data_IF_987237238435
#
_entry.id   IF_987237238435
#
_cell.length_a   1.000
_cell.length_b   1.000
_cell.length_c   1.000
_cell.angle_alpha   90.00
_cell.angle_beta   90.00
_cell.angle_gamma   90.00
#
_symmetry.space_group_name_H-M   'P 1'
#
loop_
_entity.id
_entity.type
_entity.pdbx_description
1 polymer ?
#
# COMPACT_ATOMS: atom_id res chain seq x y z
N UNK A 1 -9.03 -30.55 -14.06
CA UNK A 1 -9.11 -29.18 -13.60
C UNK A 1 -8.23 -28.33 -13.07
N UNK A 2 -7.72 -27.54 -13.65
CA UNK A 2 -6.22 -26.53 -13.56
C UNK A 2 -6.96 -25.53 -12.39
N UNK A 3 -6.17 -25.71 -10.73
CA UNK A 3 -6.57 -24.89 -9.97
C UNK A 3 -6.93 -23.31 -10.38
N UNK A 4 -8.29 -23.06 -9.92
CA UNK A 4 -8.27 -21.46 -10.11
C UNK A 4 -7.43 -20.54 -8.99
N UNK A 5 -6.82 -19.29 -9.18
CA UNK A 5 -5.82 -19.04 -8.09
C UNK A 5 -7.19 -17.74 -7.84
N UNK A 6 -7.43 -17.52 -6.90
CA UNK A 6 -7.87 -16.61 -5.89
C UNK A 6 -6.64 -15.03 -5.91
N UNK A 7 -6.98 -13.87 -6.77
CA UNK A 7 -6.12 -12.86 -6.31
C UNK A 7 -7.04 -11.63 -5.37
N UNK A 8 -6.58 -11.08 -4.11
CA UNK A 8 -6.94 -10.48 -3.74
C UNK A 8 -6.77 -8.83 -3.84
N UNK A 9 -7.87 -7.94 -4.65
CA UNK A 9 -7.27 -6.44 -5.05
C UNK A 9 -7.92 -5.35 -3.98
N UNK A 10 -7.37 -4.70 -3.54
CA UNK A 10 -7.25 -3.53 -2.49
C UNK A 10 -7.84 -2.23 -3.42
N UNK A 11 -9.49 -2.10 -2.63
CA UNK A 11 -10.28 -1.28 -3.17
C UNK A 11 -9.63 0.01 -2.66
N UNK A 12 -10.19 1.31 -3.80
CA UNK A 12 -9.15 2.58 -3.83
C UNK A 12 -8.51 2.59 -4.61
N UNK A 13 -7.08 3.55 -4.28
CA UNK A 13 -6.19 4.14 -4.94
C UNK A 13 -5.68 3.39 -5.86
N UNK A 14 -5.55 2.13 -5.38
CA UNK A 14 -4.34 1.08 -6.25
C UNK A 14 -5.26 0.16 -6.90
N UNK A 15 -6.80 0.60 -6.75
CA UNK A 15 -7.64 -0.84 -7.81
C UNK A 15 -7.42 -0.28 -9.40
N UNK A 16 -7.72 0.29 -9.48
CA UNK A 16 -7.73 0.48 -10.82
C UNK A 16 -6.35 0.51 -11.76
N UNK A 17 -5.42 1.24 -11.12
CA UNK A 17 -3.50 0.20 -11.89
C UNK A 17 -3.66 -1.32 -11.63
N UNK A 18 -4.24 -1.40 -10.30
CA UNK A 18 -4.22 -3.05 -10.22
C UNK A 18 -4.74 -4.03 -11.45
N UNK A 19 -6.04 -3.28 -11.59
CA UNK A 19 -6.90 -3.94 -12.71
C UNK A 19 -6.64 -3.63 -14.19
N UNK A 20 -5.74 -2.70 -14.59
CA UNK A 20 -5.31 -2.35 -15.46
C UNK A 20 -4.18 -3.12 -15.88
N UNK A 21 -2.95 -3.61 -14.76
CA UNK A 21 -2.30 -4.07 -15.29
C UNK A 21 -2.86 -5.62 -15.78
N UNK A 22 -3.58 -6.07 -14.56
CA UNK A 22 -4.31 -7.68 -14.88
C UNK A 22 -5.25 -7.80 -16.17
N UNK A 23 -5.59 -6.73 -17.07
CA UNK A 23 -5.90 -6.53 -18.35
C UNK A 23 -5.47 -6.87 -19.28
N UNK A 24 -4.20 -5.88 -19.42
CA UNK A 24 -2.87 -5.84 -19.88
C UNK A 24 -2.21 -7.40 -20.01
N UNK A 25 -2.62 -7.87 -19.25
CA UNK A 25 -1.82 -9.24 -18.83
C UNK A 25 -2.78 -10.75 -19.57
N UNK A 26 -3.92 -10.45 -19.94
CA UNK A 26 -5.04 -11.49 -20.38
C UNK A 26 -5.98 -11.45 -19.36
N UNK A 27 -5.91 -10.94 -18.27
CA UNK A 27 -7.07 -11.10 -17.14
C UNK A 27 -7.74 -10.38 -16.80
N UNK A 28 -8.77 -10.57 -17.80
CA UNK A 28 -10.23 -9.42 -17.09
C UNK A 28 -11.52 -9.91 -16.39
N UNK A 29 -11.57 -9.12 -15.20
CA UNK A 29 -12.82 -9.39 -14.66
C UNK A 29 -14.24 -9.76 -15.30
N UNK A 30 -14.94 -10.41 -15.65
CA UNK A 30 -16.09 -11.25 -16.05
C UNK A 30 -17.39 -10.22 -15.20
N UNK A 31 -17.22 -9.29 -14.56
CA UNK A 31 -17.84 -8.19 -14.22
C UNK A 31 -17.22 -6.93 -13.43
N UNK A 32 -17.39 -5.43 -13.95
CA UNK A 32 -16.72 -4.28 -13.24
C UNK A 32 -16.48 -4.28 -12.29
N UNK A 33 -15.55 -3.74 -11.56
CA UNK A 33 -15.38 -3.60 -10.08
C UNK A 33 -15.82 -3.05 -9.65
N UNK A 34 -17.17 -2.11 -9.93
CA UNK A 34 -18.39 -1.57 -9.72
C UNK A 34 -19.21 -2.69 -9.08
N UNK A 35 -19.43 -3.80 -9.22
CA UNK A 35 -20.32 -4.82 -8.65
C UNK A 35 -20.62 -4.16 -7.15
N UNK A 36 -21.39 -5.05 -6.81
CA UNK A 36 -21.31 -5.26 -5.24
C UNK A 36 -20.48 -6.47 -5.22
N UNK A 37 -20.40 -7.39 -6.11
CA UNK A 37 -19.74 -8.80 -5.75
C UNK A 37 -18.89 -8.47 -5.21
N UNK A 38 -17.97 -9.39 -3.85
CA UNK A 38 -16.89 -9.43 -3.72
C UNK A 38 -15.95 -10.07 -4.17
N UNK A 39 -16.09 -11.34 -4.72
CA UNK A 39 -15.40 -12.26 -5.56
C UNK A 39 -15.86 -12.59 -7.06
N UNK A 40 -15.49 -12.42 -8.05
CA UNK A 40 -15.98 -12.34 -9.23
C UNK A 40 -14.82 -12.87 -10.22
N UNK A 41 -14.89 -14.40 -10.99
CA UNK A 41 -13.78 -14.69 -11.81
C UNK A 41 -13.55 -13.93 -12.97
N UNK A 42 -12.19 -14.06 -13.36
CA UNK A 42 -11.96 -13.76 -14.46
C UNK A 42 -12.64 -13.87 -15.94
N UNK A 43 -12.71 -14.09 -17.21
CA UNK A 43 -13.49 -13.74 -17.96
C UNK A 43 -13.37 -15.04 -18.60
N UNK A 44 -12.11 -16.21 -18.92
CA UNK A 44 -11.44 -17.24 -18.94
C UNK A 44 -11.21 -17.95 -17.91
N UNK A 45 -12.19 -17.69 -16.40
CA UNK A 45 -12.07 -18.70 -15.41
C UNK A 45 -10.95 -18.72 -15.18
N UNK A 46 -9.99 -18.66 -15.57
CA UNK A 46 -8.26 -19.05 -14.56
C UNK A 46 -8.18 -18.30 -13.54
N UNK A 47 -8.78 -17.13 -13.43
CA UNK A 47 -8.56 -16.36 -11.71
C UNK A 47 -9.81 -16.40 -11.45
N UNK A 48 -9.86 -15.44 -9.95
CA UNK A 48 -10.78 -15.27 -9.04
C UNK A 48 -10.39 -14.15 -8.46
N UNK A 49 -11.11 -12.79 -9.05
CA UNK A 49 -10.66 -11.86 -8.08
C UNK A 49 -11.52 -11.38 -6.97
N UNK A 50 -10.71 -11.54 -5.80
CA UNK A 50 -11.57 -10.79 -4.39
C UNK A 50 -11.04 -9.30 -3.97
N UNK A 51 -12.42 -8.09 -3.90
CA UNK A 51 -12.31 -6.84 -3.93
C UNK A 51 -12.31 -6.38 -2.80
N UNK A 52 -11.23 -6.56 -1.50
CA UNK A 52 -11.35 -6.25 -0.07
C UNK A 52 -10.91 -4.48 -0.25
N UNK A 53 -10.63 -4.43 1.67
CA UNK A 53 -10.24 -3.17 1.77
C UNK A 53 -8.48 -3.76 1.76
N UNK A 54 -7.78 -2.63 1.56
CA UNK A 54 -6.21 -2.81 1.84
C UNK A 54 -5.68 -3.35 2.56
N UNK A 55 -6.40 -2.75 4.09
CA UNK A 55 -5.25 -3.25 4.78
C UNK A 55 -5.91 -5.21 5.45
N UNK A 56 -6.88 -5.36 4.54
CA UNK A 56 -7.83 -6.83 4.57
C UNK A 56 -6.47 -7.74 3.56
N UNK A 57 -6.12 -7.07 2.33
CA UNK A 57 -5.22 -7.95 1.87
C UNK A 57 -4.19 -9.10 2.47
N UNK A 58 -3.51 -8.64 3.11
CA UNK A 58 -2.77 -9.24 3.74
C UNK A 58 -3.02 -10.15 4.35
N UNK A 59 -4.16 -10.15 5.52
CA UNK A 59 -4.91 -10.72 6.24
C UNK A 59 -5.22 -12.21 5.37
N UNK A 60 -5.86 -12.17 3.77
CA UNK A 60 -6.39 -12.68 3.11
C UNK A 60 -5.54 -13.95 2.37
N UNK A 61 -4.56 -13.03 2.39
CA UNK A 61 -3.51 -13.71 1.57
C UNK A 61 -2.65 -14.21 2.43
N UNK A 62 -2.04 -14.04 3.67
CA UNK A 62 -1.64 -14.98 4.51
C UNK A 62 -2.28 -16.19 5.07
N UNK A 63 -3.66 -15.94 5.88
CA UNK A 63 -4.36 -17.30 6.05
C UNK A 63 -4.47 -18.12 4.56
N UNK A 64 -4.17 -17.67 3.31
CA UNK A 64 -4.81 -18.94 2.37
C UNK A 64 -6.05 -18.84 1.90
N UNK A 65 -6.84 -18.06 2.33
CA UNK A 65 -8.31 -17.41 1.70
C UNK A 65 -8.23 -16.55 0.43
N UNK A 66 -6.98 -15.99 0.40
CA UNK A 66 -6.59 -15.66 -1.83
C UNK A 66 -5.09 -16.53 -1.71
N UNK A 67 -5.04 -16.75 -2.72
CA UNK A 67 -3.44 -17.76 -3.22
C UNK A 67 -2.50 -16.47 -3.27
N UNK A 68 -3.00 -14.93 -4.03
CA UNK A 68 -2.04 -13.71 -4.39
C UNK A 68 -2.98 -12.73 -4.09
N UNK A 69 -2.48 -11.58 -4.08
CA UNK A 69 -2.72 -10.35 -4.22
C UNK A 69 -2.03 -8.98 -4.66
N UNK A 70 -2.00 -8.13 -4.20
CA UNK A 70 -1.55 -6.82 -4.71
C UNK A 70 -2.44 -5.67 -3.71
N UNK A 71 -0.64 -5.55 -2.98
CA UNK A 71 -1.23 -4.78 -1.32
C UNK A 71 0.08 -3.66 -1.41
N UNK A 72 0.06 -2.48 -0.65
CA UNK A 72 1.36 -1.37 -0.77
C UNK A 72 1.78 -2.12 0.39
N UNK A 73 3.53 -2.13 0.45
CA UNK A 73 4.25 -2.52 1.48
C UNK A 73 4.49 -1.90 2.77
N UNK A 74 3.47 -0.40 2.74
CA UNK A 74 3.18 0.16 4.02
C UNK A 74 2.31 -1.12 4.95
N UNK A 75 1.01 -1.34 4.27
CA UNK A 75 0.10 -2.47 4.48
C UNK A 75 0.67 -4.08 4.94
N UNK A 76 1.80 -4.18 4.32
CA UNK A 76 2.31 -5.77 4.79
C UNK A 76 3.47 -5.23 5.71
N UNK A 77 4.10 -4.19 6.01
CA UNK A 77 5.37 -3.56 7.06
C UNK A 77 4.31 -3.62 8.46
N UNK A 78 3.26 -3.15 8.20
CA UNK A 78 2.28 -2.48 9.51
C UNK A 78 1.59 -3.94 10.16
N UNK A 79 1.19 -5.12 9.04
CA UNK A 79 0.88 -6.34 9.50
C UNK A 79 1.63 -7.02 10.13
N UNK A 80 2.62 -6.81 9.26
CA UNK A 80 4.28 -7.75 9.64
C UNK A 80 3.63 -8.99 9.25
N UNK A 81 3.10 -9.13 7.78
CA UNK A 81 2.84 -10.40 7.06
C UNK A 81 3.42 -11.36 6.59
N UNK A 82 2.99 -12.27 6.93
CA UNK A 82 4.29 -13.64 6.59
C UNK A 82 3.46 -14.45 4.89
N UNK A 83 4.25 -13.38 3.98
CA UNK A 83 3.86 -13.81 2.44
C UNK A 83 5.12 -13.47 1.58
N UNK A 84 5.58 -14.03 0.36
CA UNK A 84 6.28 -13.53 -0.50
C UNK A 84 5.97 -12.32 -1.17
N UNK A 85 6.79 -11.10 -1.69
CA UNK A 85 6.66 -10.41 -2.55
C UNK A 85 7.14 -10.59 -3.64
N UNK A 86 7.08 -11.38 -4.60
CA UNK A 86 7.68 -11.60 -5.81
C UNK A 86 8.13 -10.82 -6.63
N UNK A 87 6.97 -9.49 -6.81
CA UNK A 87 6.97 -8.95 -8.07
C UNK A 87 6.67 -7.14 -7.70
N UNK A 88 7.55 -6.08 -7.31
CA UNK A 88 7.36 -4.84 -7.58
C UNK A 88 6.41 -4.31 -9.05
N UNK A 89 5.78 -3.52 -8.51
CA UNK A 89 4.30 -3.21 -9.74
C UNK A 89 4.82 -2.14 -10.69
N UNK A 90 5.76 -1.06 -9.66
CA UNK A 90 5.92 0.36 -10.35
C UNK A 90 4.92 1.28 -10.07
N UNK A 91 3.67 1.08 -9.48
CA UNK A 91 2.79 2.03 -9.27
C UNK A 91 2.53 2.34 -7.87
N UNK A 92 1.66 3.09 -7.69
CA UNK A 92 1.36 3.91 -6.24
C UNK A 92 2.61 3.81 -5.04
N UNK A 93 3.45 4.32 -5.99
CA UNK A 93 4.22 4.87 -5.45
C UNK A 93 4.23 6.57 -4.12
N UNK A 94 4.91 6.48 -3.19
CA UNK A 94 4.23 7.27 -1.90
C UNK A 94 5.00 7.48 -0.75
N UNK A 95 5.30 7.88 0.31
CA UNK A 95 6.36 7.92 0.89
C UNK A 95 5.72 8.56 2.72
N UNK A 96 6.09 7.36 3.75
CA UNK A 96 5.28 7.26 4.94
C UNK A 96 6.35 8.63 5.70
N UNK A 97 5.84 9.36 6.16
CA UNK A 97 6.42 10.67 6.83
C UNK A 97 5.89 10.74 8.47
N UNK A 98 6.57 11.34 9.37
CA UNK A 98 6.20 12.42 10.28
C UNK A 98 5.88 13.73 9.88
N UNK A 99 4.52 14.39 10.16
CA UNK A 99 4.54 15.81 10.08
C UNK A 99 3.76 16.45 11.51
N UNK A 100 4.20 17.33 11.22
CA UNK A 100 2.91 18.42 12.14
C UNK A 100 2.81 20.12 11.62
N UNK A 101 2.13 20.64 12.95
CA UNK A 101 2.12 22.34 12.60
C UNK A 101 3.60 22.74 12.11
N UNK A 102 4.22 23.40 11.58
CA UNK A 102 5.57 23.89 11.70
C UNK A 102 5.63 24.55 12.79
N UNK A 103 4.94 24.91 13.52
CA UNK A 103 5.33 25.83 15.40
C UNK A 103 5.98 24.11 16.04
N UNK A 104 5.07 23.44 15.99
CA UNK A 104 5.58 21.84 16.50
C UNK A 104 6.68 21.96 16.68
N UNK A 105 7.52 21.88 17.87
CA UNK A 105 8.43 21.22 17.66
C UNK A 105 9.11 19.53 16.98
N UNK A 106 9.81 18.99 16.55
CA UNK A 106 10.15 18.25 16.32
C UNK A 106 12.59 17.84 16.62
N UNK A 107 12.63 16.86 16.97
CA UNK A 107 12.03 15.66 17.71
C UNK A 107 11.58 15.70 19.25
N UNK A 108 11.64 17.13 19.66
CA UNK A 108 11.33 16.61 20.93
C UNK A 108 10.06 18.30 21.29
N UNK A 109 9.51 18.07 22.50
CA UNK A 109 8.63 18.96 23.17
C UNK A 109 9.39 19.71 24.17
N UNK A 110 8.87 20.95 24.37
CA UNK A 110 9.44 21.85 25.71
C UNK A 110 9.35 20.96 26.77
N UNK A 111 9.60 21.17 27.75
CA UNK A 111 9.69 20.59 29.40
C UNK A 111 9.34 19.21 29.02
N UNK A 112 10.01 18.53 28.12
CA UNK A 112 10.07 16.99 27.98
C UNK A 112 9.19 15.99 28.23
N UNK A 113 7.81 16.96 28.00
CA UNK A 113 6.71 16.14 27.59
C UNK A 113 6.53 15.21 26.63
N UNK A 114 6.15 13.90 27.28
CA UNK A 114 6.04 13.11 25.79
C UNK A 114 5.10 13.11 25.18
N UNK A 115 5.56 13.34 23.23
CA UNK A 115 4.85 13.13 22.28
C UNK A 115 3.85 12.45 22.18
N UNK A 116 2.21 13.14 22.01
CA UNK A 116 1.42 12.27 21.00
C UNK A 116 1.52 11.96 19.77
N UNK A 117 1.12 10.99 18.51
CA UNK A 117 1.78 10.64 17.48
C UNK A 117 -0.03 10.05 17.24
N UNK A 118 -0.94 10.92 16.27
CA UNK A 118 -1.90 9.98 15.70
C UNK A 118 -1.27 9.21 14.50
N UNK A 119 -2.00 8.27 14.03
CA UNK A 119 -1.78 7.61 12.38
C UNK A 119 -2.54 6.84 12.84
N UNK A 120 -2.50 5.69 11.49
CA UNK A 120 -3.35 4.51 11.13
C UNK A 120 -2.06 2.95 11.09
N UNK A 121 -0.82 3.88 11.24
CA UNK A 121 0.56 2.50 11.32
C UNK A 121 0.61 2.69 12.43
N UNK A 122 0.21 1.98 14.06
CA UNK A 122 0.94 1.79 14.98
C UNK A 122 2.04 1.23 15.24
N UNK A 123 2.12 0.21 14.52
CA UNK A 123 3.25 -0.41 14.35
C UNK A 123 4.73 -0.36 13.88
N UNK A 124 4.50 0.70 13.17
CA UNK A 124 5.72 1.56 11.81
C UNK A 124 6.06 2.83 12.61
N UNK A 125 5.18 3.35 13.47
CA UNK A 125 5.50 4.52 14.05
C UNK A 125 6.26 4.39 15.12
N UNK A 126 5.73 3.11 16.22
CA UNK A 126 6.58 2.54 17.33
C UNK A 126 7.82 2.01 16.92
N UNK A 127 7.95 1.39 15.83
CA UNK A 127 9.43 1.22 15.41
C UNK A 127 10.20 2.52 15.41
N UNK A 128 9.71 3.51 14.63
CA UNK A 128 10.64 4.29 13.72
C UNK A 128 10.70 5.53 15.72
N UNK A 129 9.72 5.58 15.72
CA UNK A 129 10.34 6.15 17.16
C UNK A 129 11.13 5.30 18.29
N UNK A 130 11.05 4.23 18.28
CA UNK A 130 12.03 3.35 19.31
C UNK A 130 13.48 3.64 18.50
N UNK A 131 13.87 3.51 17.21
CA UNK A 131 14.96 3.53 16.74
C UNK A 131 15.80 4.91 16.90
N UNK A 132 14.87 6.15 17.10
CA UNK A 132 15.49 7.50 17.45
C UNK A 132 15.69 7.70 19.18
N UNK A 133 15.18 6.19 19.50
CA UNK A 133 15.54 6.37 21.09
C UNK A 133 14.19 7.22 21.64
N UNK A 134 13.24 7.46 21.38
CA UNK A 134 12.09 8.66 21.92
C UNK A 134 10.62 7.63 22.01
N UNK A 135 10.39 7.86 23.20
CA UNK A 135 9.16 7.40 23.96
C UNK A 135 7.91 8.29 23.28
N UNK A 136 6.56 7.81 22.36
CA UNK A 136 5.86 8.39 22.21
C UNK A 136 4.34 8.09 22.84
N UNK A 137 3.29 8.72 23.11
CA UNK A 137 2.21 8.03 23.13
C UNK A 137 1.38 7.99 21.50
N UNK A 138 0.89 6.55 21.01
CA UNK A 138 0.32 6.46 19.92
C UNK A 138 -1.13 6.31 19.91
N UNK A 139 -1.98 7.41 19.05
CA UNK A 139 -3.43 7.62 19.02
C UNK A 139 -3.32 7.12 17.51
N UNK A 140 -4.05 5.47 17.52
CA UNK A 140 -5.00 4.74 16.37
C UNK A 140 -5.82 5.64 15.83
N UNK A 141 -5.90 5.86 15.21
CA UNK A 141 -6.79 6.39 14.10
C UNK A 141 -6.90 5.70 12.40
N UNK A 142 -8.64 5.53 11.95
CA UNK A 142 -8.82 5.55 10.63
C UNK A 142 -8.26 5.58 9.41
N UNK A 143 -8.59 7.16 9.41
CA UNK A 143 -8.36 8.05 8.71
C UNK A 143 -8.37 9.32 9.16
N UNK A 144 -8.48 10.11 8.28
CA UNK A 144 -8.49 11.70 8.07
C UNK A 144 -7.54 12.26 9.26
N UNK A 145 -6.27 11.25 9.25
CA UNK A 145 -4.88 11.56 10.54
C UNK A 145 -4.64 13.52 10.37
N UNK A 146 -4.66 13.84 9.25
CA UNK A 146 -4.18 15.18 9.47
C UNK A 146 -4.82 16.21 10.23
N UNK A 147 -6.08 15.58 10.28
CA UNK A 147 -7.02 16.78 11.36
C UNK A 147 -6.88 16.58 12.88
N UNK A 148 -6.00 15.74 13.53
CA UNK A 148 -5.43 15.25 15.19
C UNK A 148 -4.68 16.31 15.59
N UNK A 149 -3.88 16.69 14.76
CA UNK A 149 -2.97 18.42 15.46
C UNK A 149 -4.01 19.17 15.68
N UNK A 150 -4.59 19.83 14.73
CA UNK A 150 -5.61 20.88 14.49
C UNK A 150 -7.00 20.83 15.62
N UNK A 151 -6.69 19.77 16.17
CA UNK A 151 -7.82 19.36 17.98
C UNK A 151 -7.12 19.24 18.81
N UNK A 152 -5.85 19.25 18.51
CA UNK A 152 -5.12 18.99 19.87
C UNK A 152 -5.10 17.66 20.72
N UNK A 153 -5.34 16.77 19.31
CA UNK A 153 -5.37 15.40 19.70
C UNK A 153 -4.11 15.01 19.66
N UNK A 154 -3.14 15.33 18.95
CA UNK A 154 -1.65 14.69 18.54
C UNK A 154 -0.50 15.99 18.36
N UNK A 155 0.65 15.61 18.58
CA UNK A 155 1.41 17.05 18.22
C UNK A 155 1.69 16.52 16.95
N UNK A 156 2.01 15.51 16.81
CA UNK A 156 2.49 14.70 15.25
C UNK A 156 1.83 13.62 14.67
N UNK A 157 1.79 13.28 13.79
CA UNK A 157 1.10 12.41 12.37
C UNK A 157 2.43 11.73 11.88
N UNK A 158 1.91 10.08 11.75
CA UNK A 158 2.54 9.43 10.44
C UNK A 158 1.14 9.27 9.80
N UNK A 159 1.71 9.75 8.26
CA UNK A 159 0.86 8.73 7.47
C UNK A 159 1.53 8.57 5.90
N UNK A 160 0.84 8.18 5.41
CA UNK A 160 1.35 8.31 3.67
C UNK A 160 1.37 9.84 2.83
N UNK A 161 2.61 10.53 1.93
CA UNK A 161 2.27 11.57 1.35
C UNK A 161 2.72 11.31 0.34
N UNK A 162 1.84 11.48 -1.35
CA UNK A 162 1.80 11.09 -2.48
C UNK A 162 3.00 12.78 -2.86
N UNK A 163 2.28 13.65 -2.92
CA UNK A 163 2.34 15.04 -3.88
C UNK A 163 2.56 16.20 -2.60
N UNK A 164 2.00 15.40 -1.43
CA UNK A 164 2.05 16.64 -0.27
C UNK A 164 0.79 17.65 -0.26
N UNK A 165 0.29 17.43 -0.93
CA UNK A 165 -1.03 18.55 -1.34
C UNK A 165 -1.80 18.56 -0.09
N UNK A 166 -2.31 17.46 0.74
CA UNK A 166 -3.38 17.41 1.76
C UNK A 166 -2.13 18.01 3.44
N UNK A 167 -1.41 17.78 3.23
CA UNK A 167 -0.02 18.07 4.31
C UNK A 167 -0.50 19.77 4.34
N UNK A 168 -0.05 20.14 3.08
CA UNK A 168 -0.20 21.33 2.86
C UNK A 168 -1.98 22.46 2.53
N UNK A 169 -2.27 21.95 2.47
CA UNK A 169 -3.79 22.41 2.77
C UNK A 169 -4.24 22.21 4.22
N UNK A 170 -3.49 21.30 5.28
CA UNK A 170 -3.67 21.34 6.57
C UNK A 170 -2.46 22.47 7.41
N UNK A 171 -1.58 22.67 7.12
CA UNK A 171 -1.01 23.69 7.44
C UNK A 171 -0.16 22.69 8.29
N UNK A 172 0.52 21.23 7.59
CA UNK A 172 1.08 20.87 8.20
C UNK A 172 2.86 20.57 7.24
N UNK A 173 3.98 20.53 7.95
CA UNK A 173 5.03 20.02 7.44
C UNK A 173 5.45 18.60 7.90
N UNK A 174 5.69 18.65 6.61
CA UNK A 174 7.16 16.88 6.52
C UNK A 174 8.55 17.46 7.65
N UNK A 175 8.53 16.11 8.23
CA UNK A 175 9.55 16.35 9.60
C UNK A 175 10.22 15.07 9.10
N UNK A 176 9.90 14.24 8.92
CA UNK A 176 11.42 13.08 8.99
C UNK A 176 10.24 11.93 8.24
N UNK A 177 10.93 11.60 6.91
CA UNK A 177 10.70 10.00 6.04
C UNK A 177 10.56 9.07 6.53
N UNK A 178 10.12 7.57 6.98
CA UNK A 178 9.79 6.81 7.54
C UNK A 178 10.67 5.69 6.59
N UNK A 179 9.66 5.28 5.26
CA UNK A 179 9.92 4.45 4.30
C UNK A 179 9.48 4.70 3.04
N UNK A 180 10.16 4.40 1.96
CA UNK A 180 9.38 4.67 0.70
C UNK A 180 8.12 3.49 0.64
N UNK A 181 7.20 3.91 0.06
CA UNK A 181 6.01 2.79 -0.37
C UNK A 181 5.74 2.77 -1.82
N UNK A 182 5.03 1.15 -2.43
CA UNK A 182 5.01 0.59 -3.49
C UNK A 182 3.95 0.15 -3.65
N UNK A 183 3.20 -0.55 -4.21
CA UNK A 183 2.77 -1.69 -4.83
C UNK A 183 3.66 -2.69 -5.13
N UNK A 184 3.27 -3.80 -4.74
CA UNK A 184 3.67 -5.66 -5.02
C UNK A 184 2.63 -6.44 -5.32
N UNK A 185 3.09 -7.31 -5.97
CA UNK A 185 2.28 -8.52 -6.08
C UNK A 185 2.81 -9.23 -4.28
N UNK A 186 1.68 -9.88 -3.80
CA UNK A 186 2.18 -10.90 -2.79
C UNK A 186 1.37 -11.87 -3.08
N UNK A 187 2.19 -13.18 -2.69
CA UNK A 187 1.89 -14.47 -2.97
C UNK A 187 1.55 -15.24 -1.29
N UNK A 188 0.45 -16.72 -1.28
CA UNK A 188 0.67 -17.10 0.30
C UNK A 188 1.55 -17.96 -0.14
N UNK A 189 2.47 -18.07 1.13
CA UNK A 189 3.58 -19.20 0.63
C UNK A 189 3.15 -20.99 0.43
N UNK A 190 2.06 -21.09 1.18
CA UNK A 190 1.70 -22.79 0.90
C UNK A 190 0.92 -22.30 -0.63
N UNK A 191 0.24 -21.75 -1.05
CA UNK A 191 -0.45 -21.91 -1.94
C UNK A 191 0.91 -21.52 -3.39
N UNK A 192 1.81 -21.01 -2.73
CA UNK A 192 3.26 -20.49 -3.92
C UNK A 192 3.63 -22.12 -4.30
N UNK A 193 3.74 -22.87 -3.08
CA UNK A 193 4.42 -24.44 -3.19
C UNK A 193 3.40 -25.25 -4.14
N UNK A 194 2.06 -25.12 -3.85
CA UNK A 194 0.83 -25.95 -4.32
C UNK A 194 0.67 -25.77 -5.47
N UNK A 195 0.34 -24.65 -6.15
CA UNK A 195 0.27 -24.15 -7.31
C UNK A 195 1.16 -23.24 -7.94
N UNK A 196 2.26 -23.98 -7.90
CA UNK A 196 3.92 -23.26 -8.46
C UNK A 196 3.83 -22.79 -9.60
N UNK A 197 3.13 -23.81 -10.99
CA UNK A 197 3.06 -23.59 -12.45
C UNK A 197 2.23 -22.27 -12.63
N UNK A 198 0.81 -22.10 -12.20
CA UNK A 198 -0.01 -21.23 -11.50
C UNK A 198 0.86 -19.77 -11.35
N UNK A 199 1.16 -19.82 -10.58
CA UNK A 199 1.96 -18.66 -9.73
C UNK A 199 2.65 -18.06 -10.85
N UNK A 200 3.57 -18.92 -11.33
CA UNK A 200 4.57 -18.58 -12.18
C UNK A 200 4.23 -18.43 -13.55
N UNK A 201 2.92 -18.91 -14.21
CA UNK A 201 2.22 -18.37 -15.38
C UNK A 201 1.58 -16.13 -15.17
N UNK A 202 0.92 -16.69 -14.04
CA UNK A 202 0.90 -15.59 -13.43
C UNK A 202 1.91 -14.45 -13.19
N UNK A 203 2.83 -14.93 -12.37
CA UNK A 203 3.62 -13.66 -11.99
C UNK A 203 4.58 -13.00 -13.70
N UNK A 204 4.95 -13.94 -14.59
CA UNK A 204 5.22 -13.87 -15.76
C UNK A 204 4.59 -12.96 -16.63
N UNK A 205 3.13 -13.52 -16.60
CA UNK A 205 2.46 -12.15 -17.19
C UNK A 205 1.94 -10.86 -16.91
N UNK A 206 1.96 -10.40 -15.52
CA UNK A 206 1.95 -9.52 -14.74
C UNK A 206 3.79 -9.08 -15.02
N UNK A 207 4.69 -9.44 -15.09
CA UNK A 207 5.85 -8.87 -15.09
C UNK A 207 5.86 -8.16 -17.09
N UNK A 208 5.61 -8.57 -17.87
CA UNK A 208 5.95 -9.06 -19.18
C UNK A 208 5.05 -7.66 -19.48
N UNK A 209 3.21 -7.83 -19.03
CA UNK A 209 2.41 -6.56 -18.67
C UNK A 209 3.18 -5.38 -18.42
N UNK A 210 3.39 -5.30 -17.57
CA UNK A 210 4.24 -4.06 -16.86
C UNK A 210 5.12 -3.56 -17.76
N UNK A 211 6.37 -4.45 -18.46
CA UNK A 211 7.10 -4.06 -19.31
C UNK A 211 6.78 -3.38 -20.15
N UNK A 212 5.79 -3.80 -20.68
CA UNK A 212 4.79 -3.18 -22.08
C UNK A 212 4.39 -1.80 -21.51
N UNK A 213 3.42 -1.72 -20.34
CA UNK A 213 2.87 -0.65 -20.16
C UNK A 213 3.85 0.77 -19.50
N UNK A 214 5.64 0.56 -19.37
CA UNK A 214 6.48 1.15 -19.23
C UNK A 214 7.09 1.53 -20.75
N UNK A 215 6.82 1.14 -21.52
CA UNK A 215 7.19 1.43 -22.63
C UNK A 215 6.21 2.61 -23.93
N UNK A 216 4.51 2.35 -23.43
CA UNK A 216 3.69 3.30 -23.63
C UNK A 216 3.35 4.78 -23.06
N UNK A 217 4.07 4.82 -21.80
CA UNK A 217 4.02 6.08 -21.07
C UNK A 217 4.98 6.88 -22.39
N UNK A 218 4.40 8.16 -22.46
CA UNK A 218 5.82 9.25 -23.07
C UNK A 218 6.63 9.71 -22.34
N UNK A 219 7.59 9.47 -22.53
CA UNK A 219 8.85 9.90 -21.63
C UNK A 219 9.28 11.19 -21.27
N UNK A 220 8.93 11.38 -20.29
CA UNK A 220 9.44 12.88 -20.02
C UNK A 220 10.82 13.82 -19.67
N UNK A 221 11.13 13.78 -21.17
CA UNK A 221 12.42 13.99 -21.12
C UNK A 221 12.43 15.74 -20.96
N UNK A 222 13.45 15.42 -19.57
CA UNK A 222 13.88 16.76 -19.06
C UNK A 222 14.85 17.49 -20.22
N UNK A 223 14.20 18.59 -20.46
CA UNK A 223 15.11 20.17 -21.52
C UNK A 223 15.82 20.13 -20.07
N UNK A 224 17.35 19.92 -20.32
CA UNK A 224 18.47 20.47 -19.51
C UNK A 224 19.41 21.31 -20.71
N UNK A 225 18.87 22.14 -20.85
CA UNK A 225 19.79 23.49 -21.81
C UNK A 225 19.47 24.72 -21.29
N UNK A 226 20.14 25.26 -20.91
CA UNK A 226 20.62 26.57 -21.14
C UNK A 226 20.80 27.29 -19.74
#
# INVERSE_FOLDING_TARGET
>A
MTATLTVALPKGRLLEPALALFRHAGYEPAEPATTRKLLVPSSDGVLAFLFVKPADVAVYVESGAADAGIAGTDVLREAAADVLEPLALGFGACRMVVASPEETPFPSLPGGATPRVATKYPRLTRAFFAEMGLGVEIITVAGSVEVAPLLDLSHWIVDLVDTGRTLRENRLVERARILDVGAVVVVNRASHKLKLERHQELLKALQDAKTLGRKSAPGTTGDLAS
#
